data_IF_194001799458
#
_entry.id   IF_194001799458
#
_cell.length_a   1.000
_cell.length_b   1.000
_cell.length_c   1.000
_cell.angle_alpha   90.00
_cell.angle_beta   90.00
_cell.angle_gamma   90.00
#
_symmetry.space_group_name_H-M   'P 1'
#
loop_
_entity.id
_entity.type
_entity.pdbx_description
1 polymer ?
#
# COMPACT_ATOMS: atom_id res chain seq x y z
N UNK A 1 32.90 44.09 44.48
CA UNK A 1 33.98 43.63 44.78
C UNK A 1 33.56 42.28 44.88
N UNK A 2 34.47 41.30 44.88
CA UNK A 2 34.55 41.10 43.12
C UNK A 2 34.54 39.40 43.23
N UNK A 3 34.37 39.19 41.86
CA UNK A 3 35.33 38.27 41.16
C UNK A 3 35.32 36.44 41.71
N UNK A 4 35.72 35.56 40.71
CA UNK A 4 35.96 34.51 40.07
C UNK A 4 35.08 33.04 41.16
N UNK A 5 35.58 32.13 40.29
CA UNK A 5 36.04 31.33 39.19
C UNK A 5 36.42 29.87 39.03
N UNK A 6 35.97 29.26 38.41
CA UNK A 6 37.12 27.69 37.83
C UNK A 6 35.95 26.85 38.50
N UNK A 7 35.72 25.46 37.68
CA UNK A 7 36.52 24.64 36.49
C UNK A 7 35.95 23.60 36.29
N UNK A 8 36.08 23.51 35.36
CA UNK A 8 36.51 21.79 34.72
C UNK A 8 34.85 20.79 34.37
N UNK A 9 34.75 19.99 33.14
CA UNK A 9 35.88 19.78 32.34
C UNK A 9 35.32 18.15 31.40
N UNK A 10 35.78 18.21 30.53
CA UNK A 10 35.39 17.22 29.24
C UNK A 10 37.01 16.50 29.60
N UNK A 11 36.99 15.26 29.11
CA UNK A 11 38.56 14.59 28.79
C UNK A 11 37.53 13.45 28.40
N UNK A 12 37.39 12.30 27.37
CA UNK A 12 38.52 12.60 25.91
C UNK A 12 40.16 12.22 26.75
N UNK A 13 40.24 10.92 26.75
CA UNK A 13 41.39 10.23 27.08
C UNK A 13 41.78 9.32 25.77
N UNK A 14 42.65 9.88 24.83
CA UNK A 14 43.24 9.00 24.09
C UNK A 14 44.29 8.47 24.76
N UNK A 15 44.99 7.47 24.63
CA UNK A 15 46.11 7.27 25.16
C UNK A 15 46.88 6.18 23.86
N UNK A 16 48.34 7.09 23.03
CA UNK A 16 49.00 6.50 22.01
C UNK A 16 50.08 5.97 23.07
N UNK A 17 50.67 4.98 22.51
CA UNK A 17 52.49 4.64 23.39
C UNK A 17 52.49 2.93 22.71
N UNK A 18 52.40 2.60 21.86
CA UNK A 18 53.86 2.06 21.19
C UNK A 18 54.58 0.71 22.16
N UNK A 19 54.90 -0.32 21.77
CA UNK A 19 55.65 -1.29 22.11
C UNK A 19 56.26 -2.07 20.65
N UNK A 20 57.21 -2.07 20.08
CA UNK A 20 57.56 -2.42 18.85
C UNK A 20 58.27 -4.13 19.23
N UNK A 21 57.87 -4.93 18.26
CA UNK A 21 58.27 -6.34 17.64
C UNK A 21 58.86 -7.40 19.11
N UNK A 22 59.04 -8.41 18.41
CA UNK A 22 59.60 -9.59 17.99
C UNK A 22 58.89 -10.81 17.14
N UNK A 23 58.86 -10.88 15.73
CA UNK A 23 58.90 -12.06 14.87
C UNK A 23 58.53 -13.69 15.18
N UNK A 24 57.93 -14.42 14.22
CA UNK A 24 58.01 -15.67 13.85
C UNK A 24 56.74 -16.37 14.27
N UNK A 25 55.76 -17.30 12.80
CA UNK A 25 54.89 -18.42 13.33
C UNK A 25 54.22 -17.81 11.58
N UNK A 26 54.01 -19.61 11.38
CA UNK A 26 53.54 -19.33 9.63
C UNK A 26 51.99 -19.53 10.41
N UNK A 27 51.47 -19.15 8.50
CA UNK A 27 50.29 -19.51 8.14
C UNK A 27 48.81 -20.23 8.70
N UNK A 28 48.02 -19.87 8.97
CA UNK A 28 46.49 -21.00 9.45
C UNK A 28 45.73 -20.21 8.68
N UNK A 29 44.88 -20.05 7.85
CA UNK A 29 44.13 -19.96 7.21
C UNK A 29 42.30 -20.77 7.32
N UNK A 30 41.62 -19.83 8.54
CA UNK A 30 39.87 -20.49 9.37
C UNK A 30 39.34 -20.98 7.88
N UNK A 31 39.19 -22.30 8.02
CA UNK A 31 38.24 -22.92 6.91
C UNK A 31 36.35 -22.13 6.93
N UNK A 32 36.08 -22.17 6.15
CA UNK A 32 34.99 -21.25 5.31
C UNK A 32 34.14 -22.56 5.23
N UNK A 33 33.32 -22.88 6.28
CA UNK A 33 31.85 -23.57 6.07
C UNK A 33 31.00 -23.22 5.37
N UNK A 34 30.56 -24.09 4.53
CA UNK A 34 29.62 -23.65 3.04
C UNK A 34 28.69 -24.45 4.17
N UNK A 35 27.02 -24.29 4.08
CA UNK A 35 26.41 -25.10 4.19
C UNK A 35 25.85 -26.14 3.35
N UNK A 36 25.74 -27.50 3.70
CA UNK A 36 25.44 -28.71 3.36
C UNK A 36 24.09 -28.48 2.39
N UNK A 37 23.93 -28.49 1.33
CA UNK A 37 22.93 -29.36 0.31
C UNK A 37 22.72 -30.73 0.42
N UNK A 38 21.46 -30.98 1.27
CA UNK A 38 20.83 -32.54 1.12
C UNK A 38 20.31 -32.62 -0.29
N UNK A 39 21.46 -33.25 -0.56
CA UNK A 39 21.02 -34.07 -2.48
C UNK A 39 20.24 -35.28 -2.02
N UNK A 40 19.12 -35.45 -1.61
CA UNK A 40 18.27 -36.80 -2.48
C UNK A 40 17.87 -36.64 -3.93
N UNK A 41 18.65 -38.25 -4.46
CA UNK A 41 18.47 -37.96 -6.23
C UNK A 41 16.94 -37.50 -6.84
N UNK A 42 17.08 -36.97 -7.48
CA UNK A 42 16.27 -37.16 -8.65
C UNK A 42 16.33 -37.45 -10.06
N UNK A 43 15.63 -38.45 -10.68
CA UNK A 43 15.52 -38.92 -12.56
C UNK A 43 15.62 -37.71 -13.07
N UNK A 44 16.07 -37.60 -14.19
CA UNK A 44 16.60 -36.75 -15.21
C UNK A 44 15.31 -36.36 -15.73
N UNK A 45 14.66 -35.20 -16.49
CA UNK A 45 13.83 -35.01 -17.35
C UNK A 45 12.38 -33.99 -17.28
N UNK A 46 12.42 -33.37 -15.81
CA UNK A 46 11.33 -32.42 -16.21
C UNK A 46 11.73 -31.16 -15.96
N UNK A 47 11.42 -30.33 -16.84
CA UNK A 47 12.08 -29.18 -17.03
C UNK A 47 11.26 -28.39 -15.53
N UNK A 48 11.63 -27.53 -14.86
CA UNK A 48 11.07 -26.95 -14.00
C UNK A 48 10.80 -25.66 -14.14
N UNK A 49 9.43 -25.78 -14.79
CA UNK A 49 8.86 -24.32 -14.59
C UNK A 49 9.04 -23.90 -13.96
N UNK A 50 10.27 -22.86 -13.86
CA UNK A 50 10.04 -21.68 -12.47
C UNK A 50 8.62 -20.66 -13.11
N UNK A 51 7.71 -20.93 -12.70
CA UNK A 51 6.58 -19.87 -12.82
C UNK A 51 7.19 -18.85 -11.85
N UNK A 52 7.66 -17.80 -12.74
CA UNK A 52 7.55 -16.53 -12.03
C UNK A 52 6.64 -16.09 -11.75
N UNK A 53 6.25 -15.88 -10.45
CA UNK A 53 5.47 -15.13 -9.42
C UNK A 53 5.69 -14.14 -10.21
N UNK A 54 4.75 -13.26 -11.44
CA UNK A 54 4.28 -12.18 -11.15
C UNK A 54 3.69 -11.27 -10.37
N UNK A 55 4.20 -11.18 -8.80
CA UNK A 55 3.67 -11.20 -7.67
C UNK A 55 2.81 -9.77 -7.92
N UNK A 56 2.18 -9.40 -7.80
CA UNK A 56 1.32 -8.54 -7.66
C UNK A 56 1.84 -7.67 -6.63
N UNK A 57 2.04 -6.59 -6.63
CA UNK A 57 1.88 -5.66 -5.42
C UNK A 57 0.73 -5.21 -4.80
N UNK A 58 0.63 -5.40 -3.84
CA UNK A 58 -0.63 -4.98 -2.52
C UNK A 58 -0.03 -5.16 -1.33
N UNK A 59 -0.97 -4.14 -0.20
CA UNK A 59 -0.81 -3.68 0.42
C UNK A 59 -1.36 -4.53 2.06
N UNK A 60 -0.65 -5.39 2.82
CA UNK A 60 -1.43 -6.06 3.89
C UNK A 60 -2.21 -5.34 4.96
N UNK A 61 -3.02 -5.41 5.16
CA UNK A 61 -4.60 -4.73 6.39
C UNK A 61 -3.51 -3.98 7.50
N UNK A 62 -2.33 -4.35 7.88
CA UNK A 62 -1.94 -3.45 8.65
C UNK A 62 -0.76 -2.48 8.17
N UNK A 63 -0.11 -2.76 7.00
CA UNK A 63 0.37 -2.05 6.05
C UNK A 63 -0.41 -0.42 5.50
N UNK A 64 -1.70 -1.26 5.02
CA UNK A 64 -3.16 -0.18 5.16
C UNK A 64 -2.81 0.67 5.84
N UNK A 65 -3.58 0.20 7.35
CA UNK A 65 -3.64 1.04 8.54
C UNK A 65 -2.69 1.82 8.67
N UNK A 66 -1.11 1.35 8.61
CA UNK A 66 -0.10 2.21 8.63
C UNK A 66 0.12 3.46 7.62
N UNK A 67 -0.08 3.16 6.40
CA UNK A 67 -0.46 4.41 5.85
C UNK A 67 -1.22 5.23 5.50
N UNK A 68 -2.78 4.85 6.34
CA UNK A 68 -3.94 5.52 6.39
C UNK A 68 -3.61 6.27 7.96
N UNK A 69 -3.31 5.70 8.91
CA UNK A 69 -2.65 6.61 10.07
C UNK A 69 -1.70 7.47 9.87
N UNK A 70 -0.35 7.29 8.97
CA UNK A 70 0.19 8.54 8.90
C UNK A 70 -0.49 9.25 7.16
N UNK A 71 -1.12 9.07 6.80
CA UNK A 71 -1.82 9.79 6.18
C UNK A 71 -2.64 10.85 6.98
N UNK A 72 -3.64 10.65 7.95
CA UNK A 72 -4.39 11.01 8.60
C UNK A 72 -3.67 12.08 9.65
N UNK A 73 -2.40 12.21 10.10
CA UNK A 73 -1.46 12.38 10.96
C UNK A 73 -1.13 13.78 10.03
N UNK A 74 -0.61 13.42 8.86
CA UNK A 74 -0.16 14.76 7.91
C UNK A 74 -1.16 15.57 7.63
N UNK A 75 -2.84 14.94 7.02
CA UNK A 75 -3.27 16.06 6.34
C UNK A 75 -4.44 15.06 6.42
N UNK A 76 -5.63 15.61 7.25
CA UNK A 76 -7.28 15.10 6.94
C UNK A 76 -7.42 15.06 5.45
N UNK A 77 -6.77 16.13 4.52
CA UNK A 77 -7.04 15.57 2.54
C UNK A 77 -6.79 14.22 2.55
N UNK A 78 -5.38 13.97 2.59
CA UNK A 78 -4.70 13.13 2.51
C UNK A 78 -5.14 12.05 2.50
N UNK A 79 -5.76 11.47 3.77
CA UNK A 79 -6.35 10.60 4.38
C UNK A 79 -7.39 10.73 3.88
N UNK A 80 -8.73 11.04 3.82
CA UNK A 80 -9.80 11.52 3.14
C UNK A 80 -9.91 10.62 1.72
N UNK A 81 -8.43 11.26 0.64
CA UNK A 81 -8.23 11.17 -0.45
C UNK A 81 -7.47 9.68 -0.84
N UNK A 82 -6.58 8.80 0.18
CA UNK A 82 -6.14 7.68 -0.16
C UNK A 82 -6.81 6.67 0.39
N UNK A 83 -8.21 6.69 1.50
CA UNK A 83 -8.98 5.82 1.78
C UNK A 83 -9.95 5.60 0.23
N UNK A 84 -10.65 7.13 0.04
CA UNK A 84 -11.69 6.98 -0.93
C UNK A 84 -10.97 6.09 -2.09
N UNK A 85 -9.54 6.30 -2.84
CA UNK A 85 -8.97 5.98 -3.80
C UNK A 85 -8.74 4.20 -3.65
N UNK A 86 -8.40 4.26 -2.35
CA UNK A 86 -8.88 2.37 -2.00
C UNK A 86 -10.32 1.84 -1.57
N UNK A 87 -11.01 2.40 -1.41
CA UNK A 87 -12.53 1.39 -1.23
C UNK A 87 -13.24 1.72 -2.55
N UNK A 88 -12.84 2.55 -3.69
CA UNK A 88 -13.51 2.48 -4.78
C UNK A 88 -12.60 2.16 -5.49
N UNK A 89 -11.39 1.40 -5.84
CA UNK A 89 -9.97 0.90 -6.35
C UNK A 89 -9.92 1.96 -7.84
N UNK A 90 -10.15 3.22 -7.23
CA UNK A 90 -9.71 4.42 -8.14
C UNK A 90 -8.92 4.66 -8.71
N UNK A 91 -8.15 5.02 -10.25
CA UNK A 91 -6.85 5.41 -11.05
C UNK A 91 -7.05 7.01 -10.17
N UNK A 92 -5.23 7.38 -9.88
CA UNK A 92 -4.84 8.33 -9.60
C UNK A 92 -5.55 9.62 -10.30
N UNK A 93 -5.89 9.17 -11.80
CA UNK A 93 -6.49 10.52 -12.58
C UNK A 93 -7.82 10.73 -12.05
N UNK A 94 -8.77 9.36 -11.62
CA UNK A 94 -10.54 9.41 -11.32
C UNK A 94 -10.32 10.02 -9.82
N UNK A 95 -9.35 9.18 -9.29
CA UNK A 95 -9.52 10.44 -7.67
C UNK A 95 -9.20 11.95 -8.03
N UNK A 96 -8.52 12.18 -9.09
CA UNK A 96 -8.47 14.00 -9.01
C UNK A 96 -9.16 14.54 -9.67
N UNK A 97 -10.42 13.90 -10.48
CA UNK A 97 -11.23 14.16 -11.10
C UNK A 97 -12.60 14.24 -10.26
N UNK A 98 -12.39 13.59 -9.19
CA UNK A 98 -14.17 13.88 -8.64
C UNK A 98 -14.06 14.99 -7.84
N UNK A 99 -15.65 15.48 -8.16
CA UNK A 99 -16.69 16.87 -7.79
C UNK A 99 -16.75 16.53 -6.63
N UNK A 100 -17.73 17.11 -6.14
CA UNK A 100 -18.41 17.44 -5.11
C UNK A 100 -19.88 17.22 -5.03
N UNK A 101 -20.54 17.54 -6.45
CA UNK A 101 -21.24 17.40 -7.12
C UNK A 101 -21.22 15.77 -7.23
N UNK A 102 -20.80 14.72 -7.44
CA UNK A 102 -20.25 13.46 -7.06
C UNK A 102 -20.60 13.01 -6.30
N UNK A 103 -20.24 13.69 -5.05
CA UNK A 103 -20.68 12.91 -3.53
C UNK A 103 -21.79 12.99 -3.08
N UNK A 104 -23.09 12.12 -2.69
CA UNK A 104 -23.85 12.52 -1.88
C UNK A 104 -23.70 11.60 -0.50
N UNK A 105 -23.29 12.91 0.40
CA UNK A 105 -23.18 12.12 1.95
C UNK A 105 -24.19 12.01 2.63
N UNK A 106 -25.86 12.35 2.52
CA UNK A 106 -26.86 12.05 2.94
C UNK A 106 -27.09 10.77 2.38
N UNK A 107 -26.99 10.78 1.13
CA UNK A 107 -27.53 9.21 0.44
C UNK A 107 -26.02 7.98 0.85
N UNK A 108 -25.38 8.65 1.14
CA UNK A 108 -24.28 7.69 1.16
C UNK A 108 -23.37 7.35 -0.03
N UNK A 109 -23.73 7.69 -0.79
CA UNK A 109 -23.00 7.66 -2.46
C UNK A 109 -22.13 8.25 -3.21
N UNK A 110 -21.20 7.85 -3.63
CA UNK A 110 -20.72 8.45 -4.49
C UNK A 110 -20.53 7.95 -6.09
N UNK A 111 -20.77 9.06 -6.98
CA UNK A 111 -20.82 8.97 -8.55
C UNK A 111 -19.13 8.84 -9.19
N UNK A 112 -19.15 7.74 -9.47
CA UNK A 112 -17.52 7.77 -10.03
C UNK A 112 -17.72 7.77 -11.67
N UNK A 113 -17.19 8.85 -12.50
CA UNK A 113 -17.43 9.15 -13.79
C UNK A 113 -15.67 8.74 -14.17
N UNK A 114 -15.76 7.29 -14.21
CA UNK A 114 -14.36 6.49 -14.70
C UNK A 114 -13.69 6.71 -15.82
N UNK A 115 -12.21 6.88 -16.27
CA UNK A 115 -11.74 7.26 -17.37
C UNK A 115 -12.61 6.17 -18.64
N UNK A 116 -12.26 7.11 -19.95
CA UNK A 116 -12.50 6.39 -21.17
C UNK A 116 -11.82 4.47 -21.37
N UNK A 117 -13.08 4.05 -21.63
CA UNK A 117 -13.07 2.40 -21.65
C UNK A 117 -13.15 2.13 -20.12
N UNK A 118 -13.93 2.73 -19.43
CA UNK A 118 -14.36 2.23 -17.73
C UNK A 118 -15.91 2.03 -17.89
N UNK A 119 -16.49 1.45 -16.88
CA UNK A 119 -17.63 1.99 -16.78
C UNK A 119 -18.36 3.25 -15.67
N UNK A 120 -19.03 4.05 -15.68
CA UNK A 120 -19.72 4.49 -15.17
C UNK A 120 -19.99 3.86 -13.72
N UNK A 121 -20.64 4.06 -12.27
CA UNK A 121 -20.49 3.38 -11.22
C UNK A 121 -21.03 4.10 -10.21
N UNK A 122 -21.59 4.20 -9.56
CA UNK A 122 -22.25 4.23 -8.69
C UNK A 122 -22.20 4.02 -7.34
N UNK A 123 -21.73 3.95 -6.27
CA UNK A 123 -20.81 3.14 -5.10
C UNK A 123 -21.01 3.75 -3.60
N UNK A 124 -21.58 2.74 -2.99
CA UNK A 124 -22.08 3.16 -1.53
C UNK A 124 -20.91 3.38 -0.88
N UNK A 125 -20.58 4.47 0.26
CA UNK A 125 -19.52 4.89 0.63
C UNK A 125 -19.41 4.21 2.07
N UNK A 126 -18.45 3.72 2.59
CA UNK A 126 -18.22 2.72 3.58
C UNK A 126 -18.26 3.22 4.81
N UNK A 127 -18.60 2.77 5.62
CA UNK A 127 -18.86 2.66 7.37
C UNK A 127 -18.60 1.94 7.91
N UNK A 128 -16.97 2.27 8.61
CA UNK A 128 -16.23 1.24 9.72
C UNK A 128 -16.59 1.24 10.75
N UNK A 129 -17.74 0.44 11.85
CA UNK A 129 -17.92 0.69 12.88
C UNK A 129 -16.46 0.60 14.46
N UNK A 130 -15.82 -0.70 13.93
CA UNK A 130 -14.71 -1.01 14.31
C UNK A 130 -13.24 -0.75 14.67
N UNK A 131 -13.37 0.02 13.23
CA UNK A 131 -11.79 1.27 12.95
C UNK A 131 -12.25 2.23 12.09
N UNK A 132 -11.78 3.38 12.78
CA UNK A 132 -12.05 4.48 12.47
C UNK A 132 -11.57 5.16 11.65
N UNK A 133 -10.11 4.29 10.91
CA UNK A 133 -9.46 4.70 9.98
C UNK A 133 -10.47 4.65 8.52
N UNK A 134 -10.80 3.43 8.67
CA UNK A 134 -11.88 2.89 7.92
C UNK A 134 -12.79 3.30 7.68
N UNK A 135 -13.66 3.95 8.16
CA UNK A 135 -14.13 4.88 7.74
C UNK A 135 -14.48 5.80 6.80
N UNK A 136 -14.88 5.85 5.64
CA UNK A 136 -15.00 6.80 4.43
C UNK A 136 -15.47 7.81 4.82
N UNK A 137 -16.95 7.83 5.44
CA UNK A 137 -17.47 8.86 5.54
C UNK A 137 -17.67 9.98 6.09
N UNK A 138 -16.59 9.52 7.48
CA UNK A 138 -15.99 10.58 8.57
C UNK A 138 -14.68 11.24 7.94
N UNK A 139 -14.36 10.71 7.16
CA UNK A 139 -13.36 11.26 6.60
C UNK A 139 -13.23 11.72 5.68
N UNK A 140 -14.52 11.71 5.00
CA UNK A 140 -14.66 12.77 3.99
C UNK A 140 -15.73 13.95 4.92
N UNK A 141 -16.42 13.82 5.47
CA UNK A 141 -16.94 14.69 6.48
C UNK A 141 -15.87 15.51 6.75
N UNK A 142 -14.71 14.75 7.57
CA UNK A 142 -13.43 16.13 8.29
C UNK A 142 -13.10 16.56 7.43
N UNK A 143 -12.61 15.92 6.35
CA UNK A 143 -11.82 17.09 5.06
C UNK A 143 -13.34 17.94 4.33
N UNK A 144 -14.35 18.00 4.25
CA UNK A 144 -15.55 18.64 3.71
C UNK A 144 -15.36 19.95 4.66
N UNK A 145 -15.10 19.82 5.77
CA UNK A 145 -15.03 20.67 7.03
C UNK A 145 -13.96 22.07 7.10
N UNK A 146 -13.20 21.74 6.33
CA UNK A 146 -11.83 22.04 5.88
C UNK A 146 -11.47 22.49 4.78
N UNK A 147 -12.31 22.25 3.85
CA UNK A 147 -11.48 22.19 2.61
C UNK A 147 -11.96 23.83 1.98
N UNK A 148 -11.29 24.30 1.32
CA UNK A 148 -11.29 25.63 1.18
C UNK A 148 -12.00 25.73 -0.01
N UNK A 149 -12.82 26.98 -0.12
CA UNK A 149 -14.39 27.00 -0.86
C UNK A 149 -13.67 27.67 -2.60
N UNK A 150 -12.30 28.35 -2.62
CA UNK A 150 -11.93 28.74 -3.93
C UNK A 150 -11.64 27.73 -4.97
N UNK A 151 -11.48 26.47 -4.56
CA UNK A 151 -10.72 25.38 -5.23
C UNK A 151 -12.29 24.95 -6.42
N UNK A 152 -13.37 25.77 -6.43
CA UNK A 152 -14.14 24.88 -7.04
C UNK A 152 -15.19 24.03 -6.78
N UNK A 153 -15.36 23.05 -7.77
CA UNK A 153 -16.20 21.89 -7.74
C UNK A 153 -15.49 20.62 -7.37
N UNK A 154 -13.78 20.59 -7.45
CA UNK A 154 -13.07 19.98 -7.11
C UNK A 154 -13.05 18.58 -5.82
N UNK A 155 -13.09 17.89 -5.37
CA UNK A 155 -13.36 16.85 -4.03
C UNK A 155 -12.07 17.61 -3.34
N UNK A 156 -11.01 17.33 -4.03
CA UNK A 156 -9.63 17.16 -3.72
C UNK A 156 -9.00 17.93 -4.23
N UNK A 157 -8.61 19.03 -3.47
CA UNK A 157 -7.38 20.18 -4.27
C UNK A 157 -5.91 20.18 -3.83
N UNK A 158 -5.20 20.53 -4.33
CA UNK A 158 -3.74 20.82 -4.23
C UNK A 158 -3.41 22.09 -3.17
N UNK A 159 -2.74 21.33 -2.40
CA UNK A 159 -2.16 22.31 -1.13
C UNK A 159 -2.03 23.58 -1.40
N UNK A 160 -1.89 24.50 -2.77
CA UNK A 160 -1.13 25.76 -3.21
C UNK A 160 -2.61 26.16 -3.57
N UNK A 161 -4.05 25.65 -3.59
CA UNK A 161 -5.13 25.75 -4.17
C UNK A 161 -4.99 25.50 -5.72
N UNK A 162 -6.38 25.03 -6.18
CA UNK A 162 -6.45 24.35 -7.45
C UNK A 162 -6.63 23.15 -8.05
N UNK A 163 -6.54 22.94 -8.76
CA UNK A 163 -6.98 20.92 -9.39
C UNK A 163 -5.56 20.82 -8.91
N UNK A 164 -6.08 19.12 -8.52
CA UNK A 164 -5.05 18.53 -7.90
C UNK A 164 -4.79 17.55 -9.54
N UNK A 165 -3.57 17.62 -9.50
CA UNK A 165 -3.29 17.12 -10.50
C UNK A 165 -2.50 15.45 -10.50
N UNK A 166 -2.61 13.95 -10.83
CA UNK A 166 -2.43 12.94 -11.03
C UNK A 166 -0.82 12.79 -10.26
N UNK A 167 0.10 13.55 -11.30
CA UNK A 167 1.78 13.75 -10.39
C UNK A 167 1.91 13.93 -9.04
N UNK A 168 1.06 15.17 -8.44
CA UNK A 168 0.91 15.71 -7.14
C UNK A 168 0.45 14.49 -6.62
N UNK A 169 -0.64 13.87 -6.79
CA UNK A 169 -1.27 12.67 -5.79
C UNK A 169 -0.39 11.70 -5.82
N UNK A 170 0.29 11.29 -6.25
CA UNK A 170 1.79 10.24 -6.50
C UNK A 170 2.76 10.71 -5.64
N UNK A 171 3.06 12.18 -5.73
CA UNK A 171 3.86 12.64 -5.14
C UNK A 171 3.50 12.58 -3.40
N UNK A 172 2.24 12.32 -3.31
CA UNK A 172 1.97 12.55 -2.14
C UNK A 172 1.73 11.37 -1.32
N UNK A 173 1.07 10.41 -2.12
CA UNK A 173 1.13 9.07 -1.54
C UNK A 173 2.23 8.44 -1.42
N UNK A 174 3.78 8.19 -2.57
CA UNK A 174 4.94 7.90 -2.32
C UNK A 174 5.51 8.79 -1.03
N UNK A 175 5.52 9.81 -0.84
CA UNK A 175 5.95 10.45 0.44
C UNK A 175 4.86 9.82 1.76
N UNK A 176 4.26 9.91 1.77
CA UNK A 176 3.18 8.94 2.80
C UNK A 176 3.59 7.58 2.92
N UNK A 177 3.68 6.90 1.95
CA UNK A 177 3.98 5.53 1.70
C UNK A 177 5.33 4.98 2.16
N UNK A 178 6.15 6.63 2.28
CA UNK A 178 7.59 6.41 2.78
C UNK A 178 7.76 6.61 4.15
N UNK A 179 7.22 7.19 4.43
CA UNK A 179 6.94 7.31 6.15
C UNK A 179 6.00 6.23 6.73
N UNK A 180 5.23 5.70 6.27
CA UNK A 180 4.50 4.27 7.01
C UNK A 180 5.37 3.31 6.28
N UNK A 181 6.52 3.39 5.92
CA UNK A 181 7.98 2.20 6.43
C UNK A 181 7.61 1.44 4.63
N UNK A 182 6.67 1.61 3.76
CA UNK A 182 6.28 0.61 3.11
C UNK A 182 7.88 1.02 1.75
N UNK A 183 8.45 -0.38 1.47
CA UNK A 183 9.67 -0.27 0.20
C UNK A 183 9.19 0.00 -0.55
N UNK A 184 9.96 0.38 -1.80
CA UNK A 184 9.87 1.48 -2.10
C UNK A 184 8.85 0.88 -3.71
N UNK A 185 9.37 -0.41 -3.93
CA UNK A 185 8.17 -0.46 -5.03
C UNK A 185 7.32 -0.69 -4.84
N UNK A 186 6.60 -0.21 -3.52
CA UNK A 186 4.92 -0.54 -3.12
C UNK A 186 4.54 0.78 -3.47
N UNK A 187 5.57 2.60 -3.26
CA UNK A 187 5.13 3.47 -2.97
C UNK A 187 4.59 4.23 -4.06
N UNK A 188 3.50 3.25 -4.80
CA UNK A 188 2.80 3.76 -5.90
C UNK A 188 1.22 4.05 -6.05
N UNK A 189 0.39 5.26 -6.29
CA UNK A 189 -1.00 4.76 -6.26
C UNK A 189 -1.57 3.90 -6.57
N UNK A 190 -1.63 2.82 -7.66
CA UNK A 190 -1.98 1.89 -8.12
C UNK A 190 -1.60 0.86 -6.97
N UNK A 191 -1.04 0.86 -6.07
CA UNK A 191 -1.20 -0.35 -5.14
C UNK A 191 -2.26 -0.44 -4.05
N UNK A 192 -2.68 0.44 -4.36
CA UNK A 192 -4.18 0.92 -3.37
C UNK A 192 -5.65 0.18 -4.06
N UNK A 193 -5.00 0.13 -5.94
CA UNK A 193 -6.50 -0.50 -6.37
C UNK A 193 -6.22 -1.93 -6.14
N UNK A 194 -4.71 -2.30 -6.45
CA UNK A 194 -4.08 -4.15 -6.57
C UNK A 194 -4.81 -4.17 -4.79
N UNK A 195 -4.31 -3.90 -4.18
CA UNK A 195 -4.84 -3.87 -2.73
C UNK A 195 -6.34 -4.36 -2.63
N UNK A 196 -7.34 -3.44 -3.16
CA UNK A 196 -8.97 -3.65 -3.03
C UNK A 196 -9.10 -4.62 -3.86
N UNK A 197 -8.61 -4.90 -5.13
CA UNK A 197 -9.14 -6.11 -5.83
C UNK A 197 -8.77 -7.83 -5.39
N UNK A 198 -6.80 -7.45 -4.47
CA UNK A 198 -6.83 -8.92 -4.12
C UNK A 198 -7.54 -8.96 -2.68
N UNK A 199 -8.25 -8.09 -2.08
CA UNK A 199 -9.16 -8.13 -0.58
C UNK A 199 -10.27 -8.64 -0.95
N UNK A 200 -10.70 -8.19 -1.76
CA UNK A 200 -12.06 -8.64 -2.87
C UNK A 200 -12.34 -10.16 -3.18
N UNK A 201 -10.77 -10.61 -3.37
CA UNK A 201 -11.05 -12.09 -4.77
C UNK A 201 -10.58 -12.75 -2.99
N UNK A 202 -9.80 -12.27 -2.34
CA UNK A 202 -8.90 -13.36 -0.78
C UNK A 202 -10.27 -13.62 -0.35
N UNK A 203 -11.53 -12.84 -0.47
CA UNK A 203 -12.54 -13.14 0.41
C UNK A 203 -13.80 -13.93 -0.43
N UNK A 204 -13.29 -14.28 -0.97
CA UNK A 204 -14.45 -15.32 -2.36
C UNK A 204 -15.38 -14.74 -2.99
N UNK A 205 -14.89 -13.25 -3.13
CA UNK A 205 -16.18 -12.12 -3.95
C UNK A 205 -15.77 -12.70 -5.58
N UNK A 206 -17.34 -13.15 -5.85
CA UNK A 206 -17.41 -13.41 -7.30
C UNK A 206 -16.43 -12.59 -8.04
N UNK A 207 -16.01 -12.53 -9.18
CA UNK A 207 -14.75 -12.37 -10.18
C UNK A 207 -15.62 -11.35 -10.93
N UNK A 208 -16.89 -11.31 -11.53
CA UNK A 208 -17.95 -10.59 -11.85
C UNK A 208 -18.13 -9.04 -10.95
N UNK A 209 -18.34 -9.55 -9.71
CA UNK A 209 -18.32 -7.86 -8.68
C UNK A 209 -17.62 -7.62 -8.84
N UNK A 210 -16.28 -8.10 -7.88
CA UNK A 210 -14.89 -7.51 -8.40
C UNK A 210 -14.76 -6.54 -9.48
N UNK A 211 -15.31 -7.03 -10.86
CA UNK A 211 -14.86 -6.51 -11.93
C UNK A 211 -15.95 -5.32 -12.03
N UNK A 212 -16.83 -5.56 -11.53
CA UNK A 212 -17.82 -4.05 -11.39
C UNK A 212 -18.03 -3.27 -10.48
N UNK A 213 -17.08 -3.35 -9.26
CA UNK A 213 -16.62 -3.01 -8.56
C UNK A 213 -15.33 -2.23 -9.08
N UNK A 214 -14.39 -2.66 -9.68
CA UNK A 214 -13.49 -1.90 -9.62
C UNK A 214 -13.69 -0.95 -11.57
N UNK A 215 -14.81 -1.48 -12.02
CA UNK A 215 -15.30 -0.21 -13.41
C UNK A 215 -14.80 -0.81 -14.44
N UNK A 216 -14.14 -2.10 -14.39
CA UNK A 216 -13.31 -2.63 -15.56
C UNK A 216 -14.25 -3.14 -16.32
N UNK A 217 -13.79 -2.67 -17.94
CA UNK A 217 -15.00 -3.48 -19.17
C UNK A 217 -14.80 -4.35 -19.35
N UNK A 218 -13.16 -5.00 -19.36
CA UNK A 218 -12.60 -5.92 -19.33
C UNK A 218 -12.84 -7.16 -18.22
N UNK A 219 -13.06 -8.08 -18.30
CA UNK A 219 -12.44 -9.16 -17.03
C UNK A 219 -11.06 -9.53 -16.85
N UNK A 220 -10.21 -9.30 -18.26
CA UNK A 220 -8.99 -9.83 -18.38
C UNK A 220 -8.30 -9.03 -17.45
N UNK A 221 -8.58 -7.76 -16.78
CA UNK A 221 -7.95 -6.55 -15.82
C UNK A 221 -8.34 -7.21 -14.63
N UNK A 222 -9.27 -8.27 -14.59
CA UNK A 222 -9.39 -8.69 -13.22
C UNK A 222 -8.74 -9.98 -12.87
N UNK A 223 -8.85 -10.42 -14.17
CA UNK A 223 -8.01 -11.97 -13.64
C UNK A 223 -6.77 -12.05 -13.51
N UNK A 224 -5.71 -10.90 -13.70
CA UNK A 224 -4.66 -10.49 -13.49
C UNK A 224 -4.61 -10.85 -11.67
N UNK A 225 -5.58 -10.35 -11.25
CA UNK A 225 -5.56 -11.01 -9.54
C UNK A 225 -6.05 -12.54 -9.27
N UNK A 226 -6.26 -13.44 -10.19
CA UNK A 226 -6.77 -14.56 -9.81
C UNK A 226 -5.61 -15.87 -9.79
N UNK A 227 -4.26 -15.42 -9.00
CA UNK A 227 -3.44 -16.35 -8.84
C UNK A 227 -4.38 -17.40 -7.80
N UNK A 228 -4.34 -19.03 -8.25
CA UNK A 228 -5.31 -19.70 -7.42
C UNK A 228 -4.03 -20.98 -7.92
N UNK A 229 -3.33 -21.47 -6.38
CA UNK A 229 -2.72 -22.73 -5.83
C UNK A 229 -3.83 -24.23 -6.36
N UNK A 230 -3.15 -24.83 -7.23
CA UNK A 230 -4.10 -26.26 -7.29
C UNK A 230 -4.61 -27.03 -6.08
N UNK A 231 -3.72 -26.62 -5.08
CA UNK A 231 -4.73 -27.19 -3.79
C UNK A 231 -5.95 -26.63 -3.29
N UNK A 232 -6.42 -25.16 -3.56
CA UNK A 232 -7.35 -23.96 -3.04
C UNK A 232 -8.28 -24.21 -4.31
N UNK A 233 -8.14 -24.58 -5.42
CA UNK A 233 -9.18 -25.42 -6.78
C UNK A 233 -9.45 -26.34 -6.30
N UNK A 234 -8.98 -27.32 -5.55
CA UNK A 234 -9.41 -28.66 -5.13
C UNK A 234 -10.05 -28.29 -3.79
N UNK A 235 -9.53 -28.15 -3.10
CA UNK A 235 -10.91 -27.58 -1.80
C UNK A 235 -12.20 -26.94 -2.26
N UNK A 236 -12.27 -25.52 -3.22
CA UNK A 236 -13.30 -25.13 -3.78
C UNK A 236 -14.03 -26.34 -4.54
N UNK A 237 -13.13 -26.95 -5.04
CA UNK A 237 -14.30 -28.42 -6.17
C UNK A 237 -15.14 -29.31 -4.97
N UNK A 238 -13.99 -29.72 -4.03
CA UNK A 238 -14.37 -30.40 -2.69
C UNK A 238 -15.86 -30.18 -2.42
N UNK A 239 -15.60 -28.90 -1.59
CA UNK A 239 -16.84 -28.49 -0.81
C UNK A 239 -17.93 -28.03 -1.63
N UNK A 240 -17.61 -27.64 -3.04
CA UNK A 240 -19.34 -27.68 -3.92
C UNK A 240 -19.84 -28.93 -3.96
N UNK A 241 -18.94 -30.21 -4.18
CA UNK A 241 -19.54 -31.28 -4.26
C UNK A 241 -20.23 -31.54 -3.19
N UNK A 242 -19.55 -31.63 -2.41
CA UNK A 242 -20.35 -32.03 -1.16
C UNK A 242 -21.48 -31.29 -0.55
N UNK A 243 -21.61 -29.92 -1.16
CA UNK A 243 -22.85 -29.04 -0.43
C UNK A 243 -23.94 -29.05 -1.64
N UNK A 244 -23.60 -29.58 -2.95
CA UNK A 244 -24.78 -29.93 -3.95
C UNK A 244 -25.99 -30.87 -3.74
N UNK A 245 -25.49 -31.74 -3.00
CA UNK A 245 -26.84 -32.53 -1.97
C UNK A 245 -27.18 -32.81 -0.94
#
# INVERSE_FOLDING_TARGET
MPANALANGAEILGFLGLCRMTTNGPHQYPLRVRPVNHLIGTAPGKRRVVVANNGFVFLSEDELLSVLGTAKLKAIRDWAMILTTYSHGLRAAETCGLKISDLDLRGGVLSIHRLKGSLFTIQELERHRGIPLLDEVRALRAWLAVRPTDCGDALFTSQKGGHLTSTQFYRVFRQIARDAGLPDHMRHPHVLKHTLATHLVRRDVNLAKVQRALGHRSINSTMVYVGVSDKEADSARHNALMNAF
#
